data_IF_584789635621
#
_entry.id   IF_584789635621
#
_cell.length_a   1.000
_cell.length_b   1.000
_cell.length_c   1.000
_cell.angle_alpha   90.00
_cell.angle_beta   90.00
_cell.angle_gamma   90.00
#
_symmetry.space_group_name_H-M   'P 1'
#
loop_
_entity.id
_entity.type
_entity.pdbx_description
1 polymer ?
#
# COMPACT_ATOMS: atom_id res chain seq x y z
N UNK A 1 11.00 15.89 -2.95
CA UNK A 1 9.95 15.93 -4.09
C UNK A 1 8.87 15.81 -2.95
N UNK A 2 7.83 15.30 -3.49
CA UNK A 2 6.68 15.15 -2.65
C UNK A 2 6.04 14.00 -3.09
N UNK A 3 6.17 13.00 -2.49
CA UNK A 3 5.83 11.79 -2.81
C UNK A 3 5.43 10.90 -1.45
N UNK A 4 4.21 10.04 -1.66
CA UNK A 4 3.47 9.43 -0.32
C UNK A 4 3.60 7.70 -0.62
N UNK A 5 4.47 6.75 0.22
CA UNK A 5 4.05 5.42 0.07
C UNK A 5 2.31 5.21 0.91
N UNK A 6 1.73 4.30 0.68
CA UNK A 6 0.44 3.93 0.98
C UNK A 6 1.01 2.67 1.37
N UNK A 7 0.33 2.36 2.71
CA UNK A 7 0.77 0.64 3.17
C UNK A 7 -0.56 -0.16 3.00
N UNK A 8 0.05 -1.08 2.29
CA UNK A 8 -1.36 -2.48 2.33
C UNK A 8 -0.90 -2.94 3.43
N UNK A 9 -2.02 -3.96 3.68
CA UNK A 9 -2.24 -4.70 4.66
C UNK A 9 -1.16 -5.10 5.13
N UNK A 10 -0.44 -6.70 4.28
CA UNK A 10 0.82 -7.00 4.72
C UNK A 10 2.09 -5.96 5.56
N UNK A 11 2.50 -4.79 4.91
CA UNK A 11 3.72 -3.88 5.07
C UNK A 11 3.02 -3.37 6.47
N UNK A 12 1.46 -2.40 6.28
CA UNK A 12 1.02 -2.07 7.60
C UNK A 12 0.70 -3.44 8.96
N UNK A 13 0.45 -4.64 8.25
CA UNK A 13 1.31 -5.69 9.52
C UNK A 13 2.20 -5.95 10.33
N UNK A 14 3.08 -5.36 9.18
CA UNK A 14 4.68 -5.61 10.25
C UNK A 14 4.64 -4.67 10.86
N UNK A 15 4.58 -3.22 10.34
CA UNK A 15 4.61 -2.18 11.29
C UNK A 15 3.61 -2.41 12.90
N UNK A 16 2.61 -3.08 12.71
CA UNK A 16 1.69 -3.71 13.81
C UNK A 16 2.22 -4.08 14.60
N UNK A 17 2.35 -5.58 13.71
CA UNK A 17 3.24 -6.85 14.79
C UNK A 17 5.08 -6.76 14.21
N UNK A 18 5.50 -6.19 15.75
CA UNK A 18 6.98 -6.34 16.37
C UNK A 18 7.48 -7.60 16.24
N UNK A 19 7.56 -8.30 15.31
CA UNK A 19 8.45 -9.35 15.35
C UNK A 19 10.02 -8.88 15.43
N UNK A 20 10.71 -9.45 16.18
CA UNK A 20 12.41 -8.64 15.91
C UNK A 20 12.91 -8.84 14.74
N UNK A 21 12.68 -8.78 13.53
CA UNK A 21 13.17 -9.20 12.59
C UNK A 21 12.48 -7.93 11.54
N UNK A 22 11.33 -7.40 11.59
CA UNK A 22 10.31 -6.75 11.29
C UNK A 22 10.78 -5.55 11.94
N UNK A 23 11.36 -5.29 13.05
CA UNK A 23 11.64 -3.79 13.75
C UNK A 23 12.97 -3.62 12.55
N UNK A 24 14.16 -3.98 12.55
CA UNK A 24 14.82 -3.51 11.57
C UNK A 24 14.42 -2.82 10.26
N UNK A 25 12.98 -3.92 9.41
CA UNK A 25 12.99 -3.39 8.66
C UNK A 25 12.07 -2.45 8.37
N UNK A 26 11.21 -1.64 9.39
CA UNK A 26 10.81 -1.02 9.93
C UNK A 26 11.36 0.56 9.94
N UNK A 27 12.25 0.27 9.92
CA UNK A 27 13.70 1.30 10.48
C UNK A 27 14.15 1.54 9.24
N UNK A 28 14.82 0.34 8.92
CA UNK A 28 15.22 0.95 7.58
C UNK A 28 14.35 1.75 6.68
N UNK A 29 12.96 1.27 6.30
CA UNK A 29 11.75 2.27 5.76
C UNK A 29 11.34 3.22 6.02
N UNK A 30 11.57 3.75 7.63
CA UNK A 30 10.87 5.00 8.27
C UNK A 30 12.14 6.25 7.87
N UNK A 31 13.44 5.70 8.09
CA UNK A 31 14.80 6.59 7.87
C UNK A 31 14.96 6.49 6.30
N UNK A 32 14.86 5.78 5.48
CA UNK A 32 15.05 5.63 4.45
C UNK A 32 13.65 7.44 3.36
N UNK A 33 12.40 6.63 4.19
CA UNK A 33 11.26 7.72 3.80
C UNK A 33 11.87 9.22 5.18
N UNK A 34 12.24 9.14 5.45
CA UNK A 34 12.39 10.33 6.47
C UNK A 34 13.69 10.89 5.26
N UNK A 35 14.73 10.42 4.86
CA UNK A 35 16.06 11.30 4.39
C UNK A 35 15.01 11.78 3.07
N UNK A 36 14.60 11.29 2.10
CA UNK A 36 13.72 11.51 0.97
C UNK A 36 12.75 12.61 1.09
N UNK A 37 12.17 12.83 1.98
CA UNK A 37 11.06 13.41 2.42
C UNK A 37 10.17 12.80 1.97
N UNK A 38 9.84 11.52 1.96
CA UNK A 38 8.42 10.86 1.85
C UNK A 38 7.67 10.40 2.79
N UNK A 39 5.86 10.75 2.66
CA UNK A 39 5.10 10.54 3.56
C UNK A 39 4.83 8.79 3.38
N UNK A 40 5.06 8.17 4.52
CA UNK A 40 4.24 7.06 4.70
C UNK A 40 2.63 7.49 5.27
N UNK A 41 2.04 6.67 4.45
CA UNK A 41 0.34 6.73 4.57
C UNK A 41 -0.40 5.38 4.63
N UNK A 42 -1.49 5.30 5.48
CA UNK A 42 -2.12 4.19 6.06
C UNK A 42 -3.71 4.36 5.24
N UNK A 43 -4.23 3.97 4.35
CA UNK A 43 -5.51 4.02 3.23
C UNK A 43 -6.32 3.28 4.46
N UNK A 44 -7.67 4.19 4.95
CA UNK A 44 -8.50 3.43 5.85
C UNK A 44 -9.37 2.53 5.16
N UNK A 45 -9.02 2.11 4.12
CA UNK A 45 -10.03 0.81 3.74
C UNK A 45 -9.01 -1.07 4.37
N UNK A 46 -6.99 -0.41 3.86
CA UNK A 46 -6.67 -1.51 4.77
C UNK A 46 -6.46 -1.32 6.40
N UNK A 47 -6.84 -0.21 7.18
CA UNK A 47 -7.16 -0.41 8.25
C UNK A 47 -8.42 -0.92 8.83
N UNK A 48 -9.07 -0.71 8.11
CA UNK A 48 -10.39 -1.74 8.50
C UNK A 48 -9.74 -3.05 8.37
N UNK A 49 -10.11 -3.76 7.41
CA UNK A 49 -9.15 -4.78 6.98
C UNK A 49 -8.65 -5.66 7.76
N UNK A 50 -7.09 -4.83 8.11
CA UNK A 50 -5.89 -5.01 9.13
C UNK A 50 -7.02 -5.27 10.19
N UNK A 51 -7.73 -4.53 10.68
CA UNK A 51 -8.55 -4.40 12.26
C UNK A 51 -9.25 -5.60 12.16
N UNK A 52 -10.13 -5.89 11.59
CA UNK A 52 -11.20 -6.99 11.47
C UNK A 52 -10.15 -8.20 11.36
N UNK A 53 -9.00 -8.35 10.89
CA UNK A 53 -8.30 -9.56 10.81
C UNK A 53 -7.86 -9.96 12.52
N UNK A 54 -7.15 -8.52 12.98
CA UNK A 54 -6.72 -9.05 14.15
C UNK A 54 -7.94 -9.09 15.43
N UNK A 55 -9.14 -8.63 15.05
CA UNK A 55 -10.20 -8.88 15.84
C UNK A 55 -10.53 -10.10 15.94
N UNK A 56 -10.77 -10.89 14.76
CA UNK A 56 -10.98 -12.41 14.27
C UNK A 56 -10.37 -13.14 15.32
N UNK A 57 -8.78 -12.64 15.41
CA UNK A 57 -7.61 -13.56 16.36
C UNK A 57 -7.19 -12.96 17.95
N UNK A 58 -8.09 -12.21 17.85
CA UNK A 58 -7.82 -11.48 19.51
C UNK A 58 -6.80 -11.20 19.82
N UNK A 59 -6.04 -10.14 18.38
CA UNK A 59 -4.46 -9.43 19.13
C UNK A 59 -5.01 -7.92 19.33
N UNK A 60 -5.55 -8.39 20.88
CA UNK A 60 -5.81 -6.63 21.44
C UNK A 60 -4.31 -5.96 21.39
N UNK A 61 -3.04 -6.27 21.75
CA UNK A 61 -2.27 -5.46 21.44
C UNK A 61 -1.88 -5.16 20.62
N UNK A 62 -1.73 -6.17 19.14
CA UNK A 62 -1.33 -5.38 17.75
C UNK A 62 -2.73 -4.27 17.57
N UNK A 63 -3.90 -4.51 17.96
CA UNK A 63 -4.71 -3.20 17.68
C UNK A 63 -4.70 -2.15 18.12
N UNK A 64 -3.97 -2.09 19.40
CA UNK A 64 -3.41 -0.74 19.92
C UNK A 64 -2.08 -0.44 19.65
N UNK A 65 -1.13 -0.70 18.73
CA UNK A 65 -0.31 -0.64 18.06
C UNK A 65 -0.94 0.18 16.62
N UNK A 66 -1.80 -0.40 16.59
CA UNK A 66 -2.42 -0.07 14.93
C UNK A 66 -2.67 1.51 15.41
N UNK A 67 -3.35 1.30 16.47
CA UNK A 67 -4.52 3.03 17.26
C UNK A 67 -3.02 4.03 17.23
N UNK A 68 -2.11 3.35 17.85
CA UNK A 68 -1.18 4.69 17.43
C UNK A 68 0.06 5.02 16.84
N UNK A 69 -0.22 4.12 15.82
CA UNK A 69 0.97 4.07 14.59
C UNK A 69 -0.45 5.28 13.73
N UNK A 70 -1.56 4.97 13.32
CA UNK A 70 -2.61 5.63 12.41
C UNK A 70 -2.93 7.41 13.49
N UNK A 71 -2.29 7.56 14.52
CA UNK A 71 -2.57 9.02 15.34
C UNK A 71 -1.50 9.70 14.47
N UNK A 72 -0.98 9.66 14.25
CA UNK A 72 -0.26 10.27 13.43
C UNK A 72 -0.09 11.04 12.15
N UNK A 73 -1.58 11.46 12.10
CA UNK A 73 -2.33 12.25 10.98
C UNK A 73 -1.78 11.29 9.47
N UNK A 74 -1.76 9.84 9.68
CA UNK A 74 -0.96 8.69 8.38
C UNK A 74 -2.33 8.89 8.00
N UNK A 75 -3.91 8.41 8.35
CA UNK A 75 -4.71 8.05 7.86
C UNK A 75 -5.25 8.59 6.84
N UNK A 76 -5.37 7.94 5.55
CA UNK A 76 -6.25 8.52 4.28
C UNK A 76 -7.64 8.28 4.10
N UNK A 77 -8.60 8.99 4.37
CA UNK A 77 -10.12 8.34 4.58
C UNK A 77 -10.66 7.88 2.99
N UNK A 78 -11.04 6.95 3.19
CA UNK A 78 -12.08 6.49 1.92
C UNK A 78 -13.16 7.93 1.67
N UNK A 79 -13.09 7.89 0.43
CA UNK A 79 -14.83 9.10 0.11
C UNK A 79 -15.26 8.00 -0.98
N UNK A 80 -16.80 8.60 -1.15
CA UNK A 80 -17.43 8.07 -2.15
C UNK A 80 -17.05 7.92 -3.67
N UNK A 81 -15.58 8.95 -4.20
CA UNK A 81 -15.10 8.84 -5.23
C UNK A 81 -13.97 8.10 -5.02
N UNK A 82 -13.47 7.29 -4.17
CA UNK A 82 -12.86 6.14 -4.05
C UNK A 82 -13.13 4.82 -4.54
N UNK A 83 -14.84 4.88 -4.13
CA UNK A 83 -15.58 3.91 -4.06
C UNK A 83 -15.67 3.79 -5.77
N UNK A 84 -16.61 4.92 -5.84
CA UNK A 84 -16.66 4.62 -7.38
C UNK A 84 -15.43 4.35 -8.47
N UNK A 85 -14.61 5.04 -8.27
CA UNK A 85 -13.55 4.68 -9.31
C UNK A 85 -13.29 3.37 -9.23
N UNK A 86 -13.07 3.01 -7.70
CA UNK A 86 -12.77 1.00 -7.48
C UNK A 86 -13.65 0.83 -8.86
N UNK A 87 -14.95 0.73 -8.55
CA UNK A 87 -16.36 0.33 -9.73
C UNK A 87 -15.74 0.34 -10.92
N UNK A 88 -15.16 1.33 -11.47
CA UNK A 88 -14.79 1.54 -12.86
C UNK A 88 -14.14 1.12 -12.95
N UNK A 89 -12.74 0.69 -12.14
CA UNK A 89 -11.51 0.00 -12.46
C UNK A 89 -12.09 -1.45 -12.53
N UNK A 90 -12.58 -1.85 -12.02
CA UNK A 90 -12.64 -3.03 -11.71
C UNK A 90 -13.73 -3.44 -13.09
N UNK A 91 -15.33 -2.76 -13.39
CA UNK A 91 -16.07 -2.98 -14.23
C UNK A 91 -14.86 -3.11 -15.45
N UNK A 92 -14.10 -2.06 -15.80
CA UNK A 92 -12.95 -2.33 -17.22
C UNK A 92 -12.48 -3.41 -17.29
N UNK A 93 -11.88 -3.79 -15.82
CA UNK A 93 -11.81 -5.14 -16.22
C UNK A 93 -12.04 -6.43 -16.60
N UNK A 94 -13.13 -6.14 -15.73
CA UNK A 94 -14.39 -7.69 -16.55
C UNK A 94 -14.47 -7.78 -18.12
N UNK A 95 -14.91 -6.25 -18.47
CA UNK A 95 -15.05 -6.45 -20.13
C UNK A 95 -13.89 -6.05 -20.62
N UNK A 96 -12.77 -6.40 -20.01
CA UNK A 96 -12.13 -6.99 -20.82
C UNK A 96 -11.25 -8.80 -20.91
N UNK A 97 -12.13 -9.30 -19.89
CA UNK A 97 -12.23 -10.63 -19.69
C UNK A 97 -11.79 -11.48 -18.80
N UNK A 98 -11.70 -10.53 -17.67
CA UNK A 98 -11.14 -10.85 -16.44
C UNK A 98 -11.69 -11.05 -15.62
N UNK A 99 -12.09 -12.58 -14.63
CA UNK A 99 -12.61 -12.70 -14.13
C UNK A 99 -12.86 -11.28 -12.61
N UNK A 100 -13.14 -10.81 -12.32
CA UNK A 100 -13.36 -9.71 -11.25
C UNK A 100 -14.86 -10.35 -10.43
N UNK A 101 -14.76 -10.27 -9.29
CA UNK A 101 -16.34 -10.94 -8.37
C UNK A 101 -16.70 -9.63 -8.14
N UNK A 102 -17.58 -9.97 -8.06
CA UNK A 102 -18.86 -9.08 -7.77
C UNK A 102 -19.46 -7.32 -8.24
N UNK A 103 -20.66 -7.32 -7.94
CA UNK A 103 -21.02 -5.38 -7.96
C UNK A 103 -20.31 -4.31 -7.05
N UNK A 104 -19.57 -5.15 -5.73
CA UNK A 104 -19.01 -4.40 -4.65
C UNK A 104 -17.37 -4.69 -5.37
N UNK A 105 -17.30 -3.15 -5.27
CA UNK A 105 -15.24 -2.86 -5.20
C UNK A 105 -15.05 -3.75 -4.63
N UNK A 106 -13.91 -4.05 -4.31
CA UNK A 106 -12.89 -5.00 -3.69
C UNK A 106 -11.68 -4.07 -2.88
N UNK A 107 -11.70 -4.86 -1.65
CA UNK A 107 -10.03 -3.35 -0.75
C UNK A 107 -8.85 -3.08 -1.49
N UNK A 108 -8.58 -4.47 -2.52
CA UNK A 108 -7.29 -3.74 -3.30
C UNK A 108 -8.13 -2.78 -4.51
N UNK A 109 -8.95 -2.89 -5.02
CA UNK A 109 -9.71 -1.53 -5.85
C UNK A 109 -10.01 -0.67 -5.53
N UNK A 110 -10.53 -0.27 -3.77
CA UNK A 110 -10.68 0.79 -3.64
C UNK A 110 -9.07 1.27 -2.96
N UNK A 111 -7.83 0.43 -2.71
CA UNK A 111 -6.81 1.10 -2.47
C UNK A 111 -6.11 1.59 -3.00
N UNK A 112 -6.82 1.28 -4.46
CA UNK A 112 -5.78 1.50 -5.78
C UNK A 112 -6.51 3.08 -6.28
N UNK A 113 -7.52 3.05 -6.38
CA UNK A 113 -9.02 4.24 -6.45
C UNK A 113 -8.22 5.05 -5.16
N UNK A 114 -7.91 4.82 -4.06
CA UNK A 114 -7.22 6.43 -3.19
C UNK A 114 -6.10 6.16 -3.88
N UNK A 115 -5.27 5.67 -4.06
CA UNK A 115 -3.79 6.21 -4.47
C UNK A 115 -3.78 6.94 -5.91
N UNK A 116 -4.84 6.85 -6.57
CA UNK A 116 -4.64 7.40 -8.39
C UNK A 116 -5.70 8.74 -7.84
N UNK A 117 -6.79 8.77 -6.69
CA UNK A 117 -7.41 10.19 -6.30
C UNK A 117 -6.39 11.31 -5.35
N UNK A 118 -5.26 10.62 -4.63
CA UNK A 118 -4.43 11.29 -3.44
C UNK A 118 -3.16 11.52 -4.70
N UNK A 119 -2.72 11.36 -5.93
CA UNK A 119 -2.17 11.33 -7.27
C UNK A 119 -2.83 13.05 -7.95
N UNK A 120 -4.09 12.59 -8.31
CA UNK A 120 -5.13 13.56 -8.94
C UNK A 120 -5.20 15.00 -8.35
N UNK A 121 -5.09 14.74 -6.92
CA UNK A 121 -5.20 15.77 -5.99
C UNK A 121 -4.44 16.86 -6.05
N UNK A 122 -3.36 16.52 -7.14
CA UNK A 122 -2.25 17.53 -6.48
C UNK A 122 -1.24 17.91 -5.37
N UNK A 123 -1.63 16.96 -4.51
CA UNK A 123 -1.04 16.78 -2.86
C UNK A 123 0.11 16.09 -3.38
N UNK A 124 0.10 14.84 -3.40
CA UNK A 124 1.44 14.40 -3.72
C UNK A 124 1.85 14.09 -5.68
N UNK A 125 2.99 14.50 -6.07
CA UNK A 125 3.63 14.40 -7.32
C UNK A 125 3.41 12.99 -7.49
N UNK A 126 3.91 11.82 -6.84
CA UNK A 126 3.60 10.63 -7.05
C UNK A 126 3.36 10.03 -5.21
N UNK A 127 2.60 8.60 -5.73
CA UNK A 127 1.96 8.07 -4.77
C UNK A 127 2.23 6.60 -5.41
N UNK A 128 2.94 5.77 -4.26
CA UNK A 128 3.24 4.24 -4.81
C UNK A 128 2.25 3.53 -3.54
N UNK A 129 2.01 2.40 -3.90
CA UNK A 129 1.20 1.36 -3.19
C UNK A 129 2.85 0.36 -2.78
N UNK A 130 3.20 0.02 -1.47
CA UNK A 130 3.84 -0.83 -1.09
C UNK A 130 3.19 -1.75 -0.67
N UNK A 131 3.30 -2.89 -1.13
CA UNK A 131 2.49 -4.46 -0.65
C UNK A 131 3.18 -5.54 -0.81
N UNK A 132 2.87 -6.50 -0.56
CA UNK A 132 3.45 -7.95 -0.76
C UNK A 132 2.70 -8.63 -1.74
N UNK A 133 1.78 -8.12 -2.25
CA UNK A 133 1.31 -8.92 -3.30
C UNK A 133 0.66 -7.68 -5.05
N UNK A 134 2.34 -7.54 -5.29
CA UNK A 134 2.17 -6.98 -6.69
C UNK A 134 1.28 -7.57 -7.82
N UNK A 135 0.86 -8.48 -7.96
CA UNK A 135 -0.10 -8.89 -9.09
C UNK A 135 -1.03 -8.70 -9.07
N UNK A 136 -1.92 -8.78 -8.04
CA UNK A 136 -3.49 -8.39 -8.11
C UNK A 136 -3.51 -7.18 -8.24
N UNK A 137 -2.42 -6.16 -7.13
CA UNK A 137 -2.37 -4.42 -7.47
C UNK A 137 -2.02 -4.16 -8.76
N UNK A 138 -1.22 -4.91 -9.78
CA UNK A 138 -0.62 -4.43 -10.82
C UNK A 138 -1.84 -4.84 -12.00
N UNK A 139 -2.50 -5.73 -11.40
CA UNK A 139 -3.74 -6.03 -12.10
C UNK A 139 -4.89 -4.91 -12.39
N UNK A 140 -5.19 -4.12 -11.38
CA UNK A 140 -6.02 -3.43 -10.99
C UNK A 140 -5.51 -2.05 -10.99
N UNK A 141 -4.04 -1.66 -11.53
CA UNK A 141 -3.64 -0.58 -11.78
C UNK A 141 -3.40 0.17 -13.43
N UNK A 142 -3.60 1.08 -13.81
CA UNK A 142 -3.90 1.53 -15.45
C UNK A 142 -2.67 2.38 -15.40
N UNK A 143 -1.37 2.26 -14.98
CA UNK A 143 -0.26 2.96 -15.20
C UNK A 143 -0.36 4.22 -14.49
N UNK A 144 -1.27 4.81 -13.41
CA UNK A 144 -1.13 5.77 -13.37
C UNK A 144 -0.99 6.02 -11.42
N UNK A 145 -0.76 4.74 -11.41
CA UNK A 145 0.33 4.89 -9.89
C UNK A 145 1.80 3.75 -9.65
N UNK A 146 2.52 3.85 -8.52
CA UNK A 146 3.32 3.07 -8.74
C UNK A 146 3.10 1.98 -7.89
N UNK A 147 4.05 0.62 -7.88
CA UNK A 147 3.77 -0.63 -7.35
C UNK A 147 5.26 -0.38 -6.89
N UNK A 148 5.54 -0.67 -5.37
CA UNK A 148 6.59 -0.89 -4.37
C UNK A 148 6.11 -2.26 -3.71
N UNK A 149 7.40 -3.23 -4.19
CA UNK A 149 7.22 -5.18 -3.64
C UNK A 149 7.74 -4.83 -2.36
N UNK A 150 7.60 -4.93 -1.39
CA UNK A 150 7.38 -4.75 0.04
C UNK A 150 9.03 -5.04 0.51
N UNK A 151 8.99 -6.69 0.40
CA UNK A 151 10.47 -7.49 -0.14
C UNK A 151 11.82 -7.04 -0.92
N UNK A 152 11.47 -6.57 -2.16
CA UNK A 152 12.52 -6.28 -2.88
C UNK A 152 12.93 -4.74 -2.59
N UNK A 153 12.33 -3.81 -1.68
CA UNK A 153 12.67 -2.65 -1.08
C UNK A 153 13.14 -2.57 0.32
N UNK A 154 12.79 -3.75 1.04
CA UNK A 154 13.71 -4.21 2.20
C UNK A 154 15.08 -4.25 1.75
N UNK A 155 15.17 -5.50 0.90
CA UNK A 155 16.44 -5.80 0.02
C UNK A 155 17.18 -4.68 -0.17
N UNK A 156 16.92 -3.74 -1.16
CA UNK A 156 17.58 -2.68 -1.82
C UNK A 156 18.50 -1.96 -0.17
N UNK A 157 17.23 -1.64 0.55
CA UNK A 157 18.01 -0.50 1.81
C UNK A 157 18.80 -1.16 2.63
N UNK A 158 18.72 -2.82 2.61
CA UNK A 158 19.34 -3.93 3.45
C UNK A 158 21.12 -3.89 2.54
N UNK A 159 21.17 -3.27 1.56
CA UNK A 159 22.60 -3.33 0.91
C UNK A 159 22.69 -1.85 -0.28
N UNK A 160 22.44 -1.28 0.47
CA UNK A 160 22.39 0.37 0.21
C UNK A 160 22.40 0.32 -1.41
N UNK A 161 21.44 -0.38 -1.79
CA UNK A 161 21.01 -0.43 -3.08
C UNK A 161 20.43 1.04 -3.41
N UNK A 162 20.38 1.69 -4.09
CA UNK A 162 19.56 2.57 -5.38
C UNK A 162 17.74 2.19 -5.81
N UNK A 163 17.11 3.33 -4.66
CA UNK A 163 15.62 2.92 -5.13
C UNK A 163 15.47 4.03 -6.21
N UNK A 164 14.93 3.28 -7.24
CA UNK A 164 14.16 4.35 -8.57
C UNK A 164 12.80 4.51 -8.04
N UNK A 165 12.81 5.95 -7.09
CA UNK A 165 11.56 6.44 -7.39
C UNK A 165 10.73 6.78 -8.24
N UNK A 166 10.84 6.88 -9.47
CA UNK A 166 10.54 7.07 -10.71
C UNK A 166 9.64 6.07 -11.40
N UNK A 167 10.36 4.76 -11.33
CA UNK A 167 10.19 3.50 -11.90
C UNK A 167 10.52 2.34 -11.21
N UNK A 168 9.31 2.02 -10.88
CA UNK A 168 9.01 0.55 -10.11
C UNK A 168 7.61 -0.05 -10.64
N UNK A 169 7.81 -0.43 -11.91
CA UNK A 169 7.80 -1.94 -12.42
C UNK A 169 8.55 -2.63 -12.74
N UNK A 170 9.75 -3.50 -12.51
CA UNK A 170 11.04 -4.50 -12.33
C UNK A 170 10.14 -5.73 -12.29
N UNK A 171 9.19 -6.89 -12.91
CA UNK A 171 8.90 -7.79 -12.09
C UNK A 171 10.17 -8.35 -12.20
N UNK A 172 10.32 -8.96 -10.91
CA UNK A 172 11.94 -9.84 -10.91
C UNK A 172 12.16 -11.63 -11.37
N UNK A 173 13.30 -11.59 -11.41
CA UNK A 173 13.19 -12.32 -13.00
C UNK A 173 12.75 -13.77 -12.75
N UNK A 174 12.82 -14.52 -13.41
CA UNK A 174 12.58 -16.28 -13.55
C UNK A 174 13.13 -16.90 -12.82
N UNK A 175 12.95 -17.57 -11.73
CA UNK A 175 13.92 -18.83 -11.01
C UNK A 175 13.95 -18.23 -9.70
N UNK A 176 12.98 -18.95 -8.81
CA UNK A 176 13.13 -19.72 -7.42
C UNK A 176 12.55 -21.03 -7.00
#
# INVERSE_FOLDING_TARGET
>A
MNCAILLDSGPLGKFVHQRETFQAEISLLNNFAKAEGISILVPEIIEIELKEELLKRDFIKSISKLNKFKRQDRIIPINDSDRSLSIVIEEDLKSQGQQVASTIPSNDGILVAQAINLKLSGQYKQVIILTENTKDILTLSNKQITIWDYSEVIYKLTHDLEIDLVNFVNILPPNS
#
